data_IF_207117635136
#
_entry.id   IF_207117635136
#
_cell.length_a   1.000
_cell.length_b   1.000
_cell.length_c   1.000
_cell.angle_alpha   90.00
_cell.angle_beta   90.00
_cell.angle_gamma   90.00
#
_symmetry.space_group_name_H-M   'P 1'
#
loop_
_entity.id
_entity.type
_entity.pdbx_description
1 polymer ?
#
# COMPACT_ATOMS: atom_id res chain seq x y z
N UNK A 1 -4.30 7.26 -28.83
CA UNK A 1 -5.72 6.43 -28.39
C UNK A 1 -5.98 8.02 -27.29
N UNK A 2 -7.77 7.82 -27.52
CA UNK A 2 -8.22 8.67 -26.59
C UNK A 2 -7.91 8.38 -24.66
N UNK A 3 -8.25 9.42 -24.15
CA UNK A 3 -7.95 9.69 -22.95
C UNK A 3 -8.85 8.39 -22.03
N UNK A 4 -9.98 8.27 -21.99
CA UNK A 4 -10.49 7.51 -21.67
C UNK A 4 -10.00 5.41 -21.80
N UNK A 5 -9.84 5.61 -22.94
CA UNK A 5 -8.88 4.58 -23.97
C UNK A 5 -7.78 4.17 -22.84
N UNK A 6 -7.20 5.37 -22.72
CA UNK A 6 -5.59 5.51 -22.29
C UNK A 6 -5.51 5.00 -20.58
N UNK A 7 -6.65 5.62 -19.81
CA UNK A 7 -7.34 5.39 -18.24
C UNK A 7 -7.42 3.71 -18.22
N UNK A 8 -7.93 2.99 -18.76
CA UNK A 8 -8.53 1.52 -19.29
C UNK A 8 -7.27 0.80 -19.66
N UNK A 9 -6.38 1.39 -20.50
CA UNK A 9 -5.10 0.64 -21.02
C UNK A 9 -4.12 0.10 -20.11
N UNK A 10 -4.10 2.00 -19.36
CA UNK A 10 -2.90 1.92 -18.11
C UNK A 10 -3.35 0.10 -16.81
N UNK A 11 -4.55 0.43 -16.98
CA UNK A 11 -5.08 -0.78 -15.37
C UNK A 11 -5.05 -2.12 -16.27
N UNK A 12 -5.63 -2.12 -17.49
CA UNK A 12 -5.11 -3.49 -18.52
C UNK A 12 -3.84 -4.03 -18.32
N UNK A 13 -2.73 -3.12 -18.72
CA UNK A 13 -1.22 -3.25 -18.07
C UNK A 13 -0.75 -3.69 -16.88
N UNK A 14 -1.45 -2.86 -15.99
CA UNK A 14 -1.02 -3.32 -14.34
C UNK A 14 -1.87 -4.82 -14.79
N UNK A 15 -2.48 -5.04 -14.49
CA UNK A 15 -3.30 -6.49 -13.96
C UNK A 15 -2.43 -7.47 -15.05
N UNK A 16 -2.28 -7.58 -16.02
CA UNK A 16 -1.30 -7.80 -17.02
C UNK A 16 -0.10 -8.41 -16.42
N UNK A 17 0.72 -7.27 -16.21
CA UNK A 17 1.96 -7.40 -15.06
C UNK A 17 2.00 -8.45 -14.20
N UNK A 18 0.91 -7.83 -13.46
CA UNK A 18 0.80 -8.88 -12.05
C UNK A 18 0.50 -10.26 -11.92
N UNK A 19 -0.53 -10.20 -13.18
CA UNK A 19 -0.92 -12.09 -13.64
C UNK A 19 0.04 -12.83 -14.17
N UNK A 20 1.31 -12.18 -14.84
CA UNK A 20 2.50 -12.48 -15.36
C UNK A 20 3.93 -12.75 -14.42
N UNK A 21 3.78 -11.97 -12.98
CA UNK A 21 4.54 -11.84 -12.05
C UNK A 21 4.18 -13.15 -11.50
N UNK A 22 2.74 -13.26 -11.19
CA UNK A 22 2.25 -14.54 -10.15
C UNK A 22 2.85 -15.60 -10.92
N UNK A 23 2.94 -15.87 -12.18
CA UNK A 23 3.30 -17.06 -12.16
C UNK A 23 4.58 -17.32 -12.05
N UNK A 24 5.43 -16.98 -11.75
CA UNK A 24 6.96 -16.79 -11.34
C UNK A 24 7.35 -16.37 -9.99
N UNK A 25 5.98 -16.57 -8.95
CA UNK A 25 6.32 -15.78 -7.92
C UNK A 25 6.45 -16.76 -6.84
N UNK A 26 7.62 -16.52 -5.59
CA UNK A 26 7.73 -17.73 -4.52
C UNK A 26 7.11 -17.17 -3.37
N UNK A 27 5.82 -17.50 -3.00
CA UNK A 27 5.28 -18.99 -2.97
C UNK A 27 4.34 -18.66 -4.70
N UNK A 28 3.81 -19.94 -4.76
CA UNK A 28 2.61 -19.41 -6.79
C UNK A 28 1.34 -18.24 -6.34
N UNK A 29 1.31 -17.70 -6.86
CA UNK A 29 0.16 -17.36 -6.82
C UNK A 29 -0.27 -16.46 -5.38
N UNK A 30 0.63 -15.30 -5.56
CA UNK A 30 0.38 -14.29 -4.08
C UNK A 30 -0.99 -13.72 -4.31
N UNK A 31 -0.35 -12.74 -5.17
CA UNK A 31 -1.34 -11.89 -5.64
C UNK A 31 -3.00 -11.89 -6.44
N UNK A 32 -3.69 -11.05 -5.94
CA UNK A 32 -4.84 -11.44 -6.42
C UNK A 32 -4.98 -10.15 -7.90
N UNK A 33 -5.89 -9.69 -8.39
CA UNK A 33 -6.39 -8.84 -9.60
C UNK A 33 -6.14 -7.16 -8.84
N UNK A 34 -5.23 -6.79 -9.09
CA UNK A 34 -4.55 -5.20 -8.74
C UNK A 34 -6.10 -4.32 -8.74
N UNK A 35 -6.22 -3.26 -8.02
CA UNK A 35 -7.34 -2.26 -7.91
C UNK A 35 -6.19 -1.17 -8.42
N UNK A 36 -6.26 -0.08 -9.56
CA UNK A 36 -5.46 1.04 -10.18
C UNK A 36 -6.68 2.16 -10.22
N UNK A 37 -5.69 3.12 -9.03
CA UNK A 37 -6.75 4.91 -9.37
C UNK A 37 -6.11 5.79 -9.61
N UNK A 38 -6.60 6.73 -10.23
CA UNK A 38 -5.81 8.12 -10.24
C UNK A 38 -6.34 9.53 -9.76
N UNK A 39 -5.62 9.67 -8.50
CA UNK A 39 -5.42 10.81 -7.71
C UNK A 39 -5.45 12.06 -8.50
N UNK A 40 -6.02 13.02 -8.52
CA UNK A 40 -5.20 14.56 -8.78
C UNK A 40 -4.74 14.91 -7.97
N UNK A 41 -3.66 15.36 -8.33
CA UNK A 41 -2.69 15.86 -7.30
C UNK A 41 -3.09 17.62 -6.55
N UNK A 42 -3.67 18.23 -7.45
CA UNK A 42 -4.63 18.99 -6.86
C UNK A 42 -5.85 19.02 -5.91
N UNK A 43 -5.80 17.83 -5.71
CA UNK A 43 -7.43 17.42 -4.55
C UNK A 43 -7.16 17.87 -3.27
N UNK A 44 -7.88 18.53 -2.26
CA UNK A 44 -7.66 19.22 -1.03
C UNK A 44 -6.41 18.23 -0.03
N UNK A 45 -7.54 16.79 -0.21
CA UNK A 45 -6.08 15.62 0.74
C UNK A 45 -5.35 15.56 0.22
N UNK A 46 -4.59 15.87 -0.95
CA UNK A 46 -3.35 15.73 -1.23
C UNK A 46 -2.58 17.36 -1.09
N UNK A 47 -3.46 18.16 -1.19
CA UNK A 47 -2.74 19.55 -0.90
C UNK A 47 -2.51 19.63 0.45
N UNK A 48 -3.01 18.77 1.87
CA UNK A 48 -3.08 18.82 2.54
C UNK A 48 -2.22 17.90 3.67
N UNK A 49 -1.39 17.17 2.87
CA UNK A 49 -0.53 15.92 2.72
C UNK A 49 0.22 16.28 4.27
N UNK A 50 1.16 17.53 4.05
CA UNK A 50 1.93 18.08 5.06
C UNK A 50 1.42 18.50 6.55
N UNK A 51 0.08 18.68 6.85
CA UNK A 51 -0.44 18.35 7.69
C UNK A 51 -0.82 16.96 8.61
N UNK A 52 -1.45 16.38 7.56
CA UNK A 52 -1.96 14.93 7.93
C UNK A 52 -1.21 14.35 7.84
N UNK A 53 -0.17 13.96 7.32
CA UNK A 53 0.67 12.88 7.02
C UNK A 53 2.33 13.13 7.59
N UNK A 54 2.56 14.64 7.79
CA UNK A 54 3.88 15.19 8.11
C UNK A 54 4.28 16.02 7.56
N UNK A 55 4.97 17.00 8.01
CA UNK A 55 5.62 18.21 7.34
C UNK A 55 6.60 18.22 6.37
N UNK A 56 7.36 16.91 6.89
CA UNK A 56 7.89 16.51 5.56
C UNK A 56 8.00 15.29 4.55
N UNK A 57 6.56 15.30 4.44
CA UNK A 57 5.72 14.75 2.90
C UNK A 57 6.25 15.14 2.16
N UNK A 58 6.67 14.42 1.16
CA UNK A 58 7.23 14.89 -0.39
C UNK A 58 6.21 15.18 -1.48
N UNK A 59 5.97 16.43 -1.89
CA UNK A 59 4.84 16.86 -2.64
C UNK A 59 4.75 16.15 -4.24
N UNK A 60 4.04 15.73 -5.01
CA UNK A 60 3.74 15.06 -6.28
C UNK A 60 4.52 16.34 -7.21
N UNK A 61 4.88 17.43 -6.96
CA UNK A 61 5.59 18.22 -7.62
C UNK A 61 6.76 18.31 -7.04
N UNK A 62 7.19 17.81 -6.26
CA UNK A 62 8.63 18.01 -5.79
C UNK A 62 9.20 17.00 -6.70
N UNK A 63 8.48 15.53 -6.99
CA UNK A 63 8.98 14.81 -7.94
C UNK A 63 9.12 14.39 -9.37
N UNK A 64 8.13 15.68 -9.85
CA UNK A 64 7.83 16.45 -11.11
C UNK A 64 7.22 17.19 -11.63
N UNK A 65 7.77 18.74 -11.68
CA UNK A 65 6.96 19.51 -11.67
C UNK A 65 5.86 19.83 -12.14
N UNK A 66 5.33 19.06 -13.56
CA UNK A 66 4.27 18.99 -14.67
C UNK A 66 3.35 18.11 -14.11
N UNK A 67 3.52 17.38 -12.54
CA UNK A 67 2.06 16.27 -12.23
C UNK A 67 1.05 16.76 -12.37
N UNK A 68 0.34 15.77 -12.40
CA UNK A 68 -1.14 15.96 -13.16
C UNK A 68 -2.06 15.15 -12.03
N UNK A 69 -1.50 13.82 -12.24
CA UNK A 69 -1.81 12.39 -11.67
C UNK A 69 -1.11 11.52 -10.79
N UNK A 70 -1.49 11.70 -9.47
CA UNK A 70 -1.05 10.54 -8.58
C UNK A 70 -1.60 9.17 -9.27
N UNK A 71 -0.77 7.95 -10.05
CA UNK A 71 -1.25 7.41 -10.76
C UNK A 71 -1.26 5.79 -9.28
N UNK A 72 -1.58 5.37 -8.70
CA UNK A 72 -1.91 4.14 -7.53
C UNK A 72 -2.33 3.40 -7.42
N UNK A 73 -2.19 2.03 -7.13
CA UNK A 73 -2.48 0.30 -7.40
C UNK A 73 -2.28 -0.54 -5.43
N UNK A 74 -3.18 -0.67 -5.45
CA UNK A 74 -3.33 -1.77 -4.59
C UNK A 74 -3.36 -3.05 -5.24
N UNK A 75 -2.20 -4.11 -4.84
CA UNK A 75 -2.23 -5.61 -5.08
C UNK A 75 -2.80 -6.23 -4.08
N UNK A 76 -4.03 -6.72 -4.08
CA UNK A 76 -4.45 -7.47 -2.84
C UNK A 76 -3.51 -9.49 -2.91
N UNK A 77 -3.14 -9.38 -1.48
CA UNK A 77 -2.92 -11.12 -1.42
C UNK A 77 -3.96 -12.22 -1.27
N UNK A 78 -3.59 -13.39 -2.07
CA UNK A 78 -4.76 -14.22 -1.63
C UNK A 78 -4.98 -14.73 -0.28
N UNK A 79 -6.03 -14.87 -0.38
CA UNK A 79 -7.16 -15.44 0.82
C UNK A 79 -6.10 -16.88 1.94
N UNK A 80 -5.53 -17.44 1.45
CA UNK A 80 -4.33 -18.11 1.88
C UNK A 80 -3.78 -17.69 3.20
N UNK A 81 -2.81 -16.44 2.60
CA UNK A 81 -1.85 -15.52 3.37
C UNK A 81 -2.40 -15.08 4.79
N UNK A 82 -3.54 -14.41 4.59
CA UNK A 82 -4.68 -13.89 5.49
C UNK A 82 -5.08 -14.73 6.33
N UNK A 83 -5.18 -15.72 6.18
CA UNK A 83 -6.08 -17.25 6.79
C UNK A 83 -4.91 -17.90 7.81
N UNK A 84 -3.81 -17.85 6.95
CA UNK A 84 -2.56 -18.47 7.58
C UNK A 84 -2.14 -17.25 8.56
N UNK A 85 -1.77 -16.23 8.59
CA UNK A 85 -1.47 -15.16 9.24
C UNK A 85 -2.34 -14.15 9.96
N UNK A 86 -3.50 -15.19 10.31
CA UNK A 86 -4.95 -14.95 11.55
C UNK A 86 -4.19 -14.83 12.61
N UNK A 87 -3.49 -15.91 13.65
CA UNK A 87 -3.40 -16.27 14.40
C UNK A 87 -2.32 -15.51 15.28
N UNK A 88 -2.24 -15.48 16.50
CA UNK A 88 -1.90 -14.73 17.40
C UNK A 88 0.04 -15.06 17.31
N UNK A 89 0.85 -13.63 18.16
CA UNK A 89 2.05 -13.45 17.61
C UNK A 89 2.85 -13.09 16.22
N UNK A 90 3.99 -14.20 15.94
CA UNK A 90 4.43 -13.35 14.71
C UNK A 90 3.92 -13.54 13.26
N UNK A 91 4.03 -12.87 12.49
CA UNK A 91 3.99 -13.31 11.29
C UNK A 91 4.11 -14.41 10.87
N UNK A 92 3.53 -15.08 10.04
CA UNK A 92 4.14 -16.39 8.92
C UNK A 92 5.19 -16.10 8.28
N UNK A 93 6.00 -17.17 8.00
CA UNK A 93 6.83 -17.21 6.69
C UNK A 93 6.51 -16.69 5.44
N UNK A 94 5.37 -17.19 5.52
CA UNK A 94 4.60 -17.07 3.55
C UNK A 94 3.93 -15.60 3.78
N UNK A 95 3.51 -15.04 4.56
CA UNK A 95 3.22 -13.34 4.66
C UNK A 95 4.35 -12.77 4.62
N UNK A 96 5.52 -13.11 5.35
CA UNK A 96 6.57 -12.41 5.22
C UNK A 96 7.55 -12.28 3.89
N UNK A 97 7.30 -13.48 3.17
CA UNK A 97 7.64 -13.94 2.34
C UNK A 97 7.29 -12.90 0.63
N UNK A 98 5.87 -13.00 1.11
CA UNK A 98 4.60 -12.13 0.40
C UNK A 98 5.11 -10.45 0.67
N UNK A 99 4.94 -9.95 1.71
CA UNK A 99 5.82 -8.77 1.60
C UNK A 99 7.11 -8.27 1.21
N UNK A 100 8.10 -9.49 1.18
CA UNK A 100 9.20 -9.00 0.43
C UNK A 100 9.54 -9.21 -1.38
N UNK A 101 8.48 -10.22 -1.66
CA UNK A 101 8.20 -10.17 -2.79
C UNK A 101 7.98 -9.27 -3.57
N UNK A 102 6.67 -8.98 -3.31
CA UNK A 102 5.58 -7.50 -3.61
C UNK A 102 6.18 -6.65 -3.48
N UNK A 103 7.51 -6.21 -2.51
CA UNK A 103 8.04 -5.15 -2.77
C UNK A 103 9.36 -5.14 -3.94
N UNK A 104 9.73 -5.81 -3.99
CA UNK A 104 10.74 -6.41 -5.36
C UNK A 104 9.73 -6.23 -6.60
N UNK A 105 8.84 -7.06 -6.85
CA UNK A 105 7.57 -6.93 -7.89
C UNK A 105 7.23 -5.42 -7.88
N UNK A 106 7.32 -4.55 -6.91
CA UNK A 106 6.97 -2.76 -7.33
C UNK A 106 8.29 -1.98 -8.41
N UNK A 107 9.22 -2.59 -8.04
CA UNK A 107 10.10 -1.91 -8.57
C UNK A 107 9.80 -2.20 -10.27
N UNK A 108 9.98 -3.44 -10.40
CA UNK A 108 9.65 -4.15 -11.91
C UNK A 108 8.56 -3.49 -12.73
N UNK A 109 7.03 -4.04 -11.75
CA UNK A 109 6.12 -3.17 -12.27
C UNK A 109 6.03 -1.71 -12.30
N UNK A 110 6.63 -0.84 -11.88
CA UNK A 110 6.67 0.73 -11.78
C UNK A 110 8.00 0.68 -12.95
N UNK A 111 9.20 0.02 -13.34
CA UNK A 111 9.18 0.81 -14.65
C UNK A 111 8.72 0.56 -15.98
N UNK A 112 7.77 -0.80 -15.86
CA UNK A 112 6.98 -1.37 -16.95
C UNK A 112 5.94 -0.01 -17.06
N UNK A 113 5.42 0.43 -16.02
CA UNK A 113 4.54 1.33 -16.24
C UNK A 113 5.19 2.75 -16.42
N UNK A 114 5.99 3.15 -16.31
CA UNK A 114 6.80 3.97 -16.66
C UNK A 114 6.49 4.07 -18.17
N UNK A 115 7.67 3.04 -19.06
CA UNK A 115 7.77 2.82 -20.58
C UNK A 115 6.26 2.91 -20.87
N UNK A 116 5.41 1.99 -20.30
CA UNK A 116 3.79 2.41 -21.12
C UNK A 116 3.50 3.88 -21.25
N UNK A 117 3.83 4.56 -19.80
CA UNK A 117 3.21 5.88 -19.70
C UNK A 117 3.98 7.00 -21.06
N UNK A 118 5.41 6.27 -21.09
CA UNK A 118 6.41 7.15 -22.13
C UNK A 118 5.83 6.97 -23.53
N UNK A 119 5.77 5.34 -23.69
CA UNK A 119 5.45 5.24 -25.52
C UNK A 119 4.12 5.90 -26.18
N UNK A 120 3.13 6.24 -24.57
CA UNK A 120 1.73 7.38 -24.95
C UNK A 120 2.10 8.69 -25.00
N UNK A 121 3.23 8.81 -25.03
CA UNK A 121 3.59 10.52 -24.95
C UNK A 121 3.45 11.04 -24.17
N UNK A 122 3.30 10.44 -22.80
CA UNK A 122 3.55 11.36 -21.30
C UNK A 122 4.41 10.99 -20.69
N UNK A 123 4.86 11.38 -19.00
CA UNK A 123 5.94 11.05 -18.50
C UNK A 123 5.72 10.61 -17.16
N UNK A 124 5.94 9.62 -16.76
CA UNK A 124 5.65 9.21 -15.30
C UNK A 124 7.23 9.07 -14.39
N UNK A 125 7.27 9.30 -12.74
CA UNK A 125 8.36 8.96 -12.11
C UNK A 125 7.76 8.25 -11.06
N UNK A 126 9.14 7.67 -10.11
CA UNK A 126 8.80 6.64 -8.95
C UNK A 126 9.46 8.37 -7.97
N UNK A 127 8.25 8.60 -6.60
CA UNK A 127 9.27 9.72 -5.88
C UNK A 127 10.21 8.25 -5.20
N UNK A 128 11.54 9.60 -4.93
CA UNK A 128 12.82 9.26 -4.27
C UNK A 128 12.27 8.60 -2.66
N UNK A 129 11.34 9.61 -2.39
CA UNK A 129 10.99 8.40 -0.77
C UNK A 129 9.97 7.51 -0.49
N UNK A 130 9.29 7.12 -1.92
CA UNK A 130 8.82 5.76 -2.16
C UNK A 130 9.16 4.55 -1.61
N UNK A 131 10.85 4.46 -1.26
CA UNK A 131 11.53 3.20 -0.73
C UNK A 131 12.63 4.16 0.76
N UNK A 132 11.94 4.56 1.33
CA UNK A 132 12.36 5.52 2.50
C UNK A 132 11.56 5.21 3.90
N UNK A 133 12.01 4.39 4.64
CA UNK A 133 11.57 4.43 6.20
C UNK A 133 12.39 4.81 6.81
N UNK A 134 12.08 6.12 7.91
CA UNK A 134 13.14 6.54 8.91
C UNK A 134 12.81 6.22 10.10
N UNK A 135 13.49 5.33 10.41
CA UNK A 135 13.38 4.54 11.43
C UNK A 135 13.59 5.15 12.94
N UNK A 136 14.31 6.17 12.88
CA UNK A 136 14.05 7.10 13.75
C UNK A 136 12.58 7.54 14.53
N UNK A 137 11.75 7.92 13.61
CA UNK A 137 10.25 8.55 12.89
C UNK A 137 9.55 7.69 13.33
N UNK A 138 9.63 6.60 13.24
CA UNK A 138 8.85 5.67 12.13
C UNK A 138 8.15 5.71 11.30
N UNK A 139 8.26 6.31 10.68
CA UNK A 139 7.63 7.38 9.27
C UNK A 139 8.33 6.74 7.83
N UNK A 140 7.38 7.47 6.84
CA UNK A 140 7.70 7.19 5.65
C UNK A 140 7.10 8.87 5.34
N UNK A 141 7.81 9.75 4.20
CA UNK A 141 7.72 11.17 3.97
C UNK A 141 6.84 10.42 2.37
N UNK A 142 6.27 9.49 1.95
CA UNK A 142 5.83 9.36 0.79
C UNK A 142 4.68 8.61 1.24
N UNK A 143 3.23 8.75 1.52
CA UNK A 143 1.95 7.86 1.85
C UNK A 143 1.09 7.49 0.64
N UNK A 144 1.26 6.69 0.22
CA UNK A 144 0.95 6.13 -0.82
C UNK A 144 -0.87 5.78 0.06
N UNK A 145 -1.25 5.23 1.04
CA UNK A 145 -2.24 4.92 1.32
C UNK A 145 -3.13 6.27 1.13
N UNK A 146 -2.64 8.10 0.98
CA UNK A 146 -3.60 9.02 1.40
C UNK A 146 -3.64 8.74 -0.03
N UNK A 147 -2.66 8.93 -1.18
CA UNK A 147 -3.07 8.64 -2.63
C UNK A 147 -3.79 7.54 -3.44
N UNK A 148 -3.82 6.87 -2.61
CA UNK A 148 -5.08 5.77 -2.80
C UNK A 148 -6.70 5.95 -2.42
N UNK A 149 -6.61 6.61 -0.98
CA UNK A 149 -7.90 7.17 -0.91
C UNK A 149 -8.46 8.73 -1.51
N UNK A 150 -7.51 9.32 -1.94
CA UNK A 150 -7.68 10.04 -2.81
C UNK A 150 -8.13 9.89 -4.63
N UNK A 151 -7.80 8.57 -4.81
CA UNK A 151 -7.87 7.82 -5.98
C UNK A 151 -9.14 7.11 -6.11
N UNK A 152 -9.50 7.01 -4.80
CA UNK A 152 -11.52 6.41 -4.64
C UNK A 152 -10.65 4.90 -4.32
N UNK A 153 -9.50 3.80 -4.20
CA UNK A 153 -9.82 2.61 -3.62
C UNK A 153 -10.20 2.47 -2.41
N UNK A 154 -10.34 3.12 -1.66
CA UNK A 154 -10.77 2.95 -0.35
C UNK A 154 -11.37 4.00 0.46
N UNK A 155 -11.21 3.19 1.95
CA UNK A 155 -11.31 4.42 3.15
C UNK A 155 -10.77 3.74 4.14
N UNK A 156 -10.09 4.66 5.41
CA UNK A 156 -9.18 4.27 6.50
C UNK A 156 -9.91 3.35 7.52
N UNK A 157 -9.67 2.30 7.83
CA UNK A 157 -9.66 2.07 8.99
C UNK A 157 -9.51 2.44 10.15
N UNK A 158 -9.89 1.48 11.46
CA UNK A 158 -9.75 2.36 12.68
C UNK A 158 -7.99 1.75 12.61
N UNK A 159 -6.95 0.28 12.28
CA UNK A 159 -5.86 0.27 12.46
C UNK A 159 -5.12 0.95 11.22
N UNK A 160 -5.69 2.15 11.24
CA UNK A 160 -4.81 2.95 9.89
C UNK A 160 -4.43 1.86 8.27
N UNK A 161 -5.18 1.23 7.87
CA UNK A 161 -4.60 0.65 7.03
C UNK A 161 -5.96 0.86 5.84
N UNK A 162 -5.62 1.22 4.50
CA UNK A 162 -6.88 1.56 3.74
C UNK A 162 -7.93 0.03 3.62
N UNK A 163 -8.90 0.62 3.60
CA UNK A 163 -9.65 -0.84 3.14
C UNK A 163 -10.43 -0.62 1.92
N UNK A 164 -10.39 -1.73 0.96
CA UNK A 164 -10.50 -1.07 -0.35
C UNK A 164 -12.15 -2.20 -1.02
N UNK A 165 -12.06 -2.22 -1.78
CA UNK A 165 -12.99 -3.25 -1.77
C UNK A 165 -13.01 -4.88 -2.65
N UNK A 166 -11.57 -4.75 -2.52
CA UNK A 166 -10.92 -6.16 -2.30
C UNK A 166 -9.81 -6.49 -0.92
N UNK A 167 -10.99 -5.77 0.05
CA UNK A 167 -10.21 -5.44 1.46
C UNK A 167 -8.90 -4.98 1.86
N UNK A 168 -8.09 -5.26 2.65
CA UNK A 168 -6.67 -4.27 3.58
C UNK A 168 -5.80 -5.19 3.37
N UNK A 169 -6.00 -6.29 3.18
CA UNK A 169 -4.60 -8.14 3.25
C UNK A 169 -3.41 -7.16 1.73
N UNK A 170 -3.02 -6.72 1.41
CA UNK A 170 -2.30 -6.51 0.37
C UNK A 170 -1.25 -4.96 0.69
N UNK A 171 -0.78 -4.74 -0.72
CA UNK A 171 0.33 -3.21 -0.70
C UNK A 171 -0.48 -2.40 -1.39
N UNK A 172 0.44 -0.98 -1.23
CA UNK A 172 0.29 -0.62 -2.09
C UNK A 172 1.47 0.68 -3.02
N UNK A 173 1.37 0.84 -3.86
CA UNK A 173 2.62 1.28 -4.58
C UNK A 173 2.08 2.70 -5.68
N UNK A 174 2.74 2.89 -6.74
CA UNK A 174 2.44 4.11 -7.45
C UNK A 174 3.62 4.95 -7.91
N UNK A 175 2.85 5.68 -8.98
CA UNK A 175 3.97 7.13 -9.70
C UNK A 175 3.03 8.37 -9.87
N UNK A 176 4.08 9.55 -9.84
CA UNK A 176 3.78 10.35 -10.26
C UNK A 176 3.63 10.37 -11.64
N UNK A 177 2.51 11.52 -11.82
CA UNK A 177 2.43 11.45 -13.89
C UNK A 177 1.84 13.25 -14.41
N UNK A 178 2.31 12.83 -15.76
CA UNK A 178 1.46 14.19 -16.23
C UNK A 178 0.24 13.69 -16.96
N UNK A 179 0.02 12.18 -17.04
CA UNK A 179 -1.25 12.00 -17.56
C UNK A 179 -2.64 12.46 -17.52
N UNK A 180 -3.17 13.17 -18.53
CA UNK A 180 -4.06 13.94 -18.82
C UNK A 180 -5.71 13.06 -18.74
N UNK A 181 -5.68 11.88 -17.96
CA UNK A 181 -6.91 11.21 -17.97
C UNK A 181 -7.51 11.50 -16.65
N UNK A 182 -9.26 11.33 -17.01
CA UNK A 182 -9.98 11.96 -15.46
C UNK A 182 -9.54 10.92 -14.17
N UNK A 183 -9.19 12.23 -13.46
CA UNK A 183 -9.26 11.35 -12.07
C UNK A 183 -10.31 10.54 -11.30
N UNK A 184 -9.80 9.78 -10.44
CA UNK A 184 -11.05 9.33 -9.71
C UNK A 184 -11.19 10.09 -8.45
N UNK A 185 -12.06 9.87 -7.77
CA UNK A 185 -12.83 10.56 -6.47
C UNK A 185 -12.60 9.56 -5.14
N UNK A 186 -12.98 10.41 -3.63
CA UNK A 186 -12.84 9.74 -2.66
C UNK A 186 -13.77 8.71 -2.55
N UNK A 187 -14.20 7.71 -1.68
CA UNK A 187 -15.36 7.30 -1.50
C UNK A 187 -15.74 7.50 -0.66
N UNK A 188 -17.53 7.88 -0.79
CA UNK A 188 -18.10 8.61 0.54
C UNK A 188 -18.53 7.91 1.79
N UNK A 189 -18.76 6.26 1.20
CA UNK A 189 -19.07 5.81 2.29
C UNK A 189 -17.90 5.25 3.18
N UNK A 190 -17.89 5.30 4.72
CA UNK A 190 -17.14 4.49 5.32
C UNK A 190 -16.68 2.97 5.28
N UNK A 191 -15.52 2.48 5.02
CA UNK A 191 -15.48 0.74 4.92
C UNK A 191 -15.54 0.10 5.84
N UNK A 192 -15.13 1.37 7.28
CA UNK A 192 -14.66 0.44 8.63
C UNK A 192 -15.74 0.36 9.13
N UNK A 193 -16.27 -1.00 9.59
CA UNK A 193 -17.43 -0.83 10.42
C UNK A 193 -17.40 -0.21 12.40
N UNK A 194 -16.46 -0.13 12.48
CA UNK A 194 -16.18 0.72 13.97
C UNK A 194 -16.48 2.01 13.65
N UNK A 195 -15.98 2.58 12.66
CA UNK A 195 -16.27 4.54 11.97
C UNK A 195 -17.13 4.57 11.77
N UNK A 196 -18.03 3.44 10.97
CA UNK A 196 -19.41 3.08 10.40
C UNK A 196 -20.50 3.25 11.96
N UNK A 197 -20.03 2.12 12.51
CA UNK A 197 -21.62 1.80 13.42
C UNK A 197 -20.83 1.01 15.08
N UNK A 198 -19.72 1.50 15.55
CA UNK A 198 -19.02 0.38 16.59
C UNK A 198 -18.98 -1.10 16.32
N UNK A 199 -19.41 -1.49 15.51
CA UNK A 199 -19.65 -3.11 15.32
C UNK A 199 -18.80 -4.20 15.42
N UNK A 200 -17.44 -3.28 15.17
CA UNK A 200 -15.92 -3.83 14.90
C UNK A 200 -14.90 -3.58 15.83
N UNK A 201 -14.00 -4.20 16.54
CA UNK A 201 -12.98 -3.47 16.98
C UNK A 201 -11.62 -4.53 16.77
N UNK A 202 -11.83 -5.84 16.01
CA UNK A 202 -10.95 -6.94 16.24
C UNK A 202 -9.63 -6.60 16.02
N UNK A 203 -9.46 -5.51 15.39
CA UNK A 203 -7.81 -4.94 14.98
C UNK A 203 -7.42 -4.58 16.13
N UNK A 204 -8.01 -4.25 17.21
CA UNK A 204 -8.04 -3.71 18.78
C UNK A 204 -7.56 -4.62 19.36
N UNK A 205 -7.97 -6.14 19.21
CA UNK A 205 -7.91 -7.40 20.45
C UNK A 205 -6.86 -8.07 19.52
N UNK A 206 -6.17 -8.53 18.40
CA UNK A 206 -5.28 -8.96 17.71
C UNK A 206 -3.77 -8.38 17.79
N UNK A 207 -3.82 -7.24 17.81
CA UNK A 207 -2.47 -6.86 17.86
C UNK A 207 -1.71 -6.99 19.15
N UNK A 208 -0.86 -7.76 18.74
CA UNK A 208 -0.43 -8.16 19.77
C UNK A 208 1.23 -7.03 20.39
N UNK A 209 0.98 -5.89 19.96
CA UNK A 209 2.01 -4.82 20.18
C UNK A 209 0.89 -4.12 21.16
N UNK A 210 -0.43 -4.08 20.89
CA UNK A 210 -1.14 -3.42 21.43
C UNK A 210 -0.98 -2.02 21.18
N UNK A 211 -0.99 -1.78 19.70
CA UNK A 211 -0.27 -0.52 19.25
C UNK A 211 -2.02 0.18 18.73
N UNK A 212 -2.92 -0.39 18.97
CA UNK A 212 -4.14 -0.01 18.32
C UNK A 212 -4.99 0.52 19.37
N UNK A 213 -5.45 1.48 19.74
CA UNK A 213 -6.79 2.10 20.49
C UNK A 213 -8.13 2.38 19.71
N UNK A 214 -8.94 2.71 20.34
CA UNK A 214 -9.84 3.09 19.79
C UNK A 214 -9.73 5.06 18.99
N UNK A 215 -8.48 5.32 20.01
CA UNK A 215 -8.71 6.97 19.88
C UNK A 215 -7.08 7.02 19.24
N UNK A 216 -6.09 6.11 19.22
CA UNK A 216 -4.70 6.21 19.07
C UNK A 216 -3.81 5.18 18.35
N UNK A 217 -2.88 5.34 17.73
CA UNK A 217 -1.88 4.57 16.97
C UNK A 217 -0.84 4.83 17.28
N UNK A 218 -0.20 3.88 18.34
CA UNK A 218 1.43 3.86 18.46
C UNK A 218 2.42 3.37 17.68
N UNK A 219 2.57 4.08 16.42
CA UNK A 219 3.68 3.57 15.63
C UNK A 219 5.10 2.75 16.43
N UNK A 220 5.36 3.10 17.67
CA UNK A 220 6.63 2.75 17.75
C UNK A 220 6.98 1.57 18.56
N UNK A 221 5.56 1.16 18.79
CA UNK A 221 4.88 -0.18 19.42
C UNK A 221 4.53 -1.30 18.33
N UNK A 222 4.20 -0.93 17.37
CA UNK A 222 4.19 -1.12 16.19
C UNK A 222 5.20 -2.09 15.77
N UNK A 223 5.96 -0.97 15.08
CA UNK A 223 7.64 -0.83 15.04
C UNK A 223 8.17 -2.15 15.71
N UNK A 224 8.33 -1.91 16.63
CA UNK A 224 8.46 -2.68 17.83
C UNK A 224 8.44 -4.43 17.83
N UNK A 225 7.19 -4.43 17.15
CA UNK A 225 6.97 -5.47 16.50
C UNK A 225 7.19 -6.50 15.40
N UNK A 226 7.45 -5.59 14.81
CA UNK A 226 8.03 -5.82 13.31
C UNK A 226 9.67 -6.27 13.57
N UNK A 227 10.30 -5.51 14.33
CA UNK A 227 11.56 -6.04 14.37
C UNK A 227 11.78 -7.26 15.32
N UNK A 228 10.59 -7.29 16.27
CA UNK A 228 10.94 -9.60 16.49
C UNK A 228 10.53 -10.38 15.33
N UNK A 229 9.37 -9.98 14.31
CA UNK A 229 9.72 -10.77 13.40
C UNK A 229 10.68 -10.66 12.12
N UNK A 230 11.43 -9.49 12.41
CA UNK A 230 12.93 -9.21 11.36
C UNK A 230 13.58 -10.21 12.04
N UNK A 231 14.03 -10.63 13.58
CA UNK A 231 14.88 -11.37 14.29
C UNK A 231 13.98 -12.87 13.74
N UNK A 232 12.85 -13.22 13.55
CA UNK A 232 13.03 -14.55 13.00
C UNK A 232 13.39 -14.95 11.32
N UNK A 233 12.63 -13.86 10.52
CA UNK A 233 12.68 -14.07 9.03
C UNK A 233 13.69 -13.56 8.75
N UNK A 234 15.01 -13.75 9.13
CA UNK A 234 16.39 -13.31 8.98
C UNK A 234 16.67 -13.79 7.45
N UNK A 235 16.09 -14.99 6.67
CA UNK A 235 16.79 -15.70 5.70
C UNK A 235 15.75 -15.08 4.43
N UNK A 236 14.72 -13.73 4.75
CA UNK A 236 13.95 -13.30 3.85
C UNK A 236 14.75 -11.83 3.40
N UNK A 237 15.34 -11.03 3.76
CA UNK A 237 16.26 -9.62 3.79
C UNK A 237 14.93 -8.90 4.09
N UNK A 238 15.20 -7.57 3.66
CA UNK A 238 14.53 -6.69 3.80
C UNK A 238 14.09 -5.25 2.53
N UNK A 239 12.85 -5.21 2.54
CA UNK A 239 13.19 -4.37 1.69
C UNK A 239 13.27 -2.82 2.05
N UNK A 240 13.74 -2.12 3.08
CA UNK A 240 13.67 -1.17 3.66
C UNK A 240 15.59 -0.94 4.10
N UNK A 241 16.19 -2.07 3.43
CA UNK A 241 17.83 -1.95 4.11
C UNK A 241 18.65 -0.97 3.86
N UNK A 242 17.81 0.35 3.39
CA UNK A 242 18.80 1.91 3.86
C UNK A 242 19.90 1.79 4.87
N UNK A 243 21.37 0.73 4.80
CA UNK A 243 22.56 0.65 5.68
C UNK A 243 21.92 -0.79 6.48
N UNK A 244 23.33 -1.04 6.87
CA UNK A 244 23.32 -2.57 7.38
C UNK A 244 22.64 -3.24 8.75
N UNK A 245 21.52 -2.33 8.85
CA UNK A 245 20.51 -2.55 10.36
C UNK A 245 19.55 -3.23 10.16
N UNK A 246 18.88 -3.68 8.97
CA UNK A 246 17.77 -4.35 8.69
C UNK A 246 18.44 -6.10 8.54
N UNK A 247 18.14 -6.83 9.64
CA UNK A 247 18.33 -8.58 9.95
C UNK A 247 17.41 -9.26 9.42
N UNK A 248 16.37 -8.74 8.33
CA UNK A 248 15.06 -9.57 8.39
C UNK A 248 13.99 -8.83 7.82
N UNK A 249 12.94 -9.41 7.39
CA UNK A 249 11.86 -9.05 7.22
C UNK A 249 11.16 -8.18 8.44
N UNK A 250 10.35 -7.25 8.36
CA UNK A 250 9.71 -5.45 9.16
C UNK A 250 8.53 -6.26 9.41
N UNK A 251 7.35 -7.18 8.98
CA UNK A 251 6.21 -7.35 8.82
C UNK A 251 5.68 -7.89 9.93
N UNK A 252 4.44 -7.55 10.36
CA UNK A 252 3.26 -8.47 11.15
C UNK A 252 1.98 -8.80 10.45
N UNK A 253 1.23 -7.90 10.28
CA UNK A 253 0.16 -7.99 9.24
C UNK A 253 -0.84 -8.42 10.06
N UNK A 254 -0.95 -8.75 11.41
CA UNK A 254 -1.88 -9.32 12.36
C UNK A 254 -3.50 -8.24 11.94
N UNK A 255 -3.49 -7.26 12.47
CA UNK A 255 -4.27 -6.10 12.48
C UNK A 255 -5.06 -6.28 10.74
N UNK A 256 -4.62 -7.02 10.03
CA UNK A 256 -5.26 -6.56 8.69
C UNK A 256 -5.33 -8.06 7.86
N UNK A 257 -4.85 -9.45 8.56
CA UNK A 257 -4.68 -11.05 8.45
C UNK A 257 -6.05 -11.14 9.45
N UNK A 258 -6.94 -12.23 8.35
CA UNK A 258 -7.94 -12.49 9.03
C UNK A 258 -9.14 -11.48 9.79
N UNK A 259 -9.26 -10.60 9.36
CA UNK A 259 -10.05 -9.25 9.86
C UNK A 259 -11.39 -9.60 8.56
N UNK A 260 -12.57 -8.85 9.15
CA UNK A 260 -13.48 -8.77 8.44
C UNK A 260 -13.76 -8.10 7.11
N UNK A 261 -12.49 -6.83 7.25
CA UNK A 261 -12.14 -6.05 6.43
C UNK A 261 -11.14 -6.47 5.43
N UNK A 262 -10.29 -7.67 5.89
CA UNK A 262 -8.94 -8.41 5.19
C UNK A 262 -9.31 -8.53 3.78
N UNK A 263 -10.25 -9.50 3.04
CA UNK A 263 -10.38 -9.74 1.85
C UNK A 263 -11.38 -9.55 1.07
N UNK A 264 -12.60 -8.68 1.80
CA UNK A 264 -13.30 -7.18 1.02
C UNK A 264 -13.36 -6.32 1.79
N UNK A 265 -14.12 -5.24 1.14
CA UNK A 265 -15.01 -4.61 1.70
C UNK A 265 -16.03 -5.20 2.90
N UNK A 266 -16.43 -4.87 3.91
CA UNK A 266 -17.85 -4.88 4.88
C UNK A 266 -18.82 -4.30 4.89
#
# INVERSE_FOLDING_TARGET
MNMKNLKQFIIQETIRFVETANRAAVPEKIWKTPLVGFADVRHPAIRNLKQTAGEHHQMPEDVMEDAVIVLVYFVPFQDFLSKENKDKGLATKDWAQAYETTNAMFSKLNQHLIRVIEEQGFSAKESPEARIFYRDEVISHWSFRHFAYTAGLGTFGLNNMLITEQGCAGRINGLVTNLRVSPDQPQQEEACLFKRNGSCGLCLQVCPAKAITEQAYDRRKCYAQCLKNAEVHTGLGSSYSQGNEAIGSEVCGKCVAGMPCALKRP
#
